data_IF_623371485028
#
_entry.id   IF_623371485028
#
_cell.length_a   1.000
_cell.length_b   1.000
_cell.length_c   1.000
_cell.angle_alpha   90.00
_cell.angle_beta   90.00
_cell.angle_gamma   90.00
#
_symmetry.space_group_name_H-M   'P 1'
#
loop_
_entity.id
_entity.type
_entity.pdbx_description
1 polymer ?
#
# COMPACT_ATOMS: atom_id res chain seq x y z
N UNK A 1 8.60 2.96 -25.70
CA UNK A 1 8.29 3.46 -24.66
C UNK A 1 6.50 3.33 -24.22
N UNK A 2 6.77 3.12 -23.28
CA UNK A 2 5.28 2.91 -22.65
C UNK A 2 4.56 4.25 -22.91
N UNK A 3 3.41 3.87 -23.15
CA UNK A 3 2.50 5.58 -23.31
C UNK A 3 2.06 5.73 -21.66
N UNK A 4 2.78 6.71 -21.20
CA UNK A 4 2.34 7.20 -19.73
C UNK A 4 0.57 7.53 -19.80
N UNK A 5 -0.14 6.79 -19.14
CA UNK A 5 -1.57 6.60 -18.95
C UNK A 5 -1.80 7.79 -17.91
N UNK A 6 -1.31 8.91 -17.88
CA UNK A 6 -2.15 10.19 -17.48
C UNK A 6 -3.48 9.96 -17.51
N UNK A 7 -4.24 9.80 -18.55
CA UNK A 7 -5.65 10.03 -18.66
C UNK A 7 -6.85 9.40 -17.71
N UNK A 8 -6.14 8.04 -17.57
CA UNK A 8 -7.21 6.50 -16.85
C UNK A 8 -6.66 7.06 -15.67
N UNK A 9 -5.28 7.53 -14.79
CA UNK A 9 -5.47 7.88 -13.68
C UNK A 9 -6.13 8.99 -13.30
N UNK A 10 -5.88 10.42 -14.17
CA UNK A 10 -7.17 11.36 -13.87
C UNK A 10 -8.54 11.21 -13.58
N UNK A 11 -8.74 10.39 -14.18
CA UNK A 11 -10.42 9.96 -14.06
C UNK A 11 -10.65 9.27 -12.92
N UNK A 12 -9.72 8.16 -12.11
CA UNK A 12 -9.87 7.54 -10.86
C UNK A 12 -10.14 8.50 -10.02
N UNK A 13 -9.05 9.56 -9.46
CA UNK A 13 -8.67 10.62 -8.74
C UNK A 13 -10.25 11.37 -8.69
N UNK A 14 -11.01 11.30 -10.28
CA UNK A 14 -12.08 12.66 -10.22
C UNK A 14 -13.49 11.92 -9.76
N UNK A 15 -13.02 10.78 -9.78
CA UNK A 15 -14.42 9.50 -9.47
C UNK A 15 -14.38 9.62 -7.94
N UNK A 16 -13.36 9.63 -7.50
CA UNK A 16 -13.01 9.23 -5.66
C UNK A 16 -13.40 10.82 -4.80
N UNK A 17 -13.03 11.83 -5.63
CA UNK A 17 -13.24 13.21 -5.25
C UNK A 17 -14.72 13.40 -5.65
N UNK A 18 -15.36 13.02 -6.21
CA UNK A 18 -17.09 12.73 -6.28
C UNK A 18 -17.58 11.43 -6.02
N UNK A 19 -17.23 10.31 -5.18
CA UNK A 19 -17.39 9.75 -4.41
C UNK A 19 -17.32 10.20 -2.97
N UNK A 20 -16.03 10.83 -2.52
CA UNK A 20 -15.81 11.32 -1.04
C UNK A 20 -17.16 12.50 -0.78
N UNK A 21 -16.93 13.63 -1.57
CA UNK A 21 -18.15 14.53 -1.23
C UNK A 21 -19.49 14.06 -1.17
N UNK A 22 -19.94 12.87 -2.06
CA UNK A 22 -21.43 12.44 -1.92
C UNK A 22 -21.42 11.44 -0.81
N UNK A 23 -20.33 11.26 -0.11
CA UNK A 23 -19.82 10.05 1.09
C UNK A 23 -20.58 10.80 2.14
N UNK A 24 -19.52 12.42 2.28
CA UNK A 24 -20.28 13.15 3.20
C UNK A 24 -21.39 14.10 2.92
N UNK A 25 -22.17 13.83 2.24
CA UNK A 25 -23.31 14.64 2.08
C UNK A 25 -23.26 16.12 1.54
N UNK A 26 -21.57 16.52 0.89
CA UNK A 26 -21.37 17.30 0.71
C UNK A 26 -22.24 17.70 -0.55
N UNK A 27 -22.95 19.39 -0.73
CA UNK A 27 -23.38 19.63 -1.87
C UNK A 27 -22.02 20.44 -2.94
N UNK A 28 -22.26 20.87 -4.11
CA UNK A 28 -21.37 21.35 -5.34
C UNK A 28 -21.29 22.89 -4.99
N UNK A 29 -22.08 23.90 -4.44
CA UNK A 29 -22.20 24.67 -3.77
C UNK A 29 -21.36 24.73 -2.41
N UNK A 30 -21.12 23.93 -1.75
CA UNK A 30 -20.78 23.78 -0.21
C UNK A 30 -18.83 23.80 -0.71
N UNK A 31 -18.45 22.90 -1.50
CA UNK A 31 -17.47 22.76 -1.80
C UNK A 31 -16.67 23.71 -2.95
N UNK A 32 -17.46 24.07 -3.59
CA UNK A 32 -17.15 25.53 -4.50
C UNK A 32 -16.66 26.85 -3.47
N UNK A 33 -17.64 26.81 -2.62
CA UNK A 33 -17.88 28.00 -1.76
C UNK A 33 -16.45 27.77 -0.57
N UNK A 34 -15.79 26.61 -0.42
CA UNK A 34 -14.35 26.03 0.19
C UNK A 34 -13.47 26.22 -0.24
N UNK A 35 -13.46 26.24 -1.77
CA UNK A 35 -12.33 26.27 -2.52
C UNK A 35 -12.37 28.12 -3.47
N UNK A 36 -13.36 28.76 -2.60
CA UNK A 36 -13.63 30.00 -3.48
C UNK A 36 -13.65 30.01 -4.93
N UNK A 37 -14.43 28.99 -5.56
CA UNK A 37 -14.69 28.95 -7.09
C UNK A 37 -16.07 29.13 -7.29
N UNK A 38 -16.69 29.45 -8.60
CA UNK A 38 -18.21 29.29 -9.13
C UNK A 38 -18.34 27.58 -8.86
N UNK A 39 -19.87 27.19 -8.58
CA UNK A 39 -20.53 26.18 -8.33
C UNK A 39 -19.85 25.39 -9.95
N UNK A 40 -20.39 26.43 -10.79
CA UNK A 40 -20.14 25.77 -12.32
C UNK A 40 -18.87 25.56 -12.36
N UNK A 41 -17.28 26.02 -12.16
CA UNK A 41 -16.04 25.62 -11.97
C UNK A 41 -15.67 24.39 -11.54
N UNK A 42 -16.66 24.40 -9.87
CA UNK A 42 -16.45 23.04 -9.30
C UNK A 42 -17.03 21.57 -10.44
N UNK A 43 -18.45 21.75 -10.47
CA UNK A 43 -18.68 21.04 -11.77
C UNK A 43 -18.13 20.19 -12.81
N UNK A 44 -17.67 21.49 -13.57
CA UNK A 44 -16.68 20.75 -14.63
C UNK A 44 -15.34 20.49 -14.24
N UNK A 45 -15.09 20.97 -12.67
CA UNK A 45 -13.79 19.69 -12.44
C UNK A 45 -14.11 18.02 -12.50
N UNK A 46 -15.73 17.89 -11.92
CA UNK A 46 -16.04 16.64 -11.88
C UNK A 46 -16.27 16.02 -12.91
N UNK A 47 -16.61 16.73 -13.73
CA UNK A 47 -16.88 16.48 -15.37
C UNK A 47 -15.73 16.32 -16.32
N UNK A 48 -14.59 16.42 -15.59
CA UNK A 48 -13.04 16.49 -16.28
C UNK A 48 -12.72 17.67 -17.44
N UNK A 49 -13.99 18.74 -17.58
CA UNK A 49 -14.02 19.55 -18.32
C UNK A 49 -13.34 20.96 -18.35
N UNK A 50 -12.74 20.79 -16.97
CA UNK A 50 -11.44 21.95 -16.30
C UNK A 50 -10.14 20.84 -15.92
N UNK A 51 -9.18 21.34 -16.18
CA UNK A 51 -8.10 20.65 -15.32
C UNK A 51 -8.08 21.38 -13.76
N UNK A 52 -8.13 19.86 -12.99
CA UNK A 52 -7.75 20.04 -11.60
C UNK A 52 -6.20 20.56 -11.41
N UNK A 53 -5.93 21.55 -10.54
CA UNK A 53 -4.77 21.97 -10.54
C UNK A 53 -4.05 21.34 -9.18
N UNK A 54 -2.60 21.34 -8.71
CA UNK A 54 -2.33 20.76 -7.97
C UNK A 54 -2.96 20.86 -6.30
N UNK A 55 -2.94 22.79 -6.45
CA UNK A 55 -3.36 23.29 -5.42
C UNK A 55 -4.92 23.45 -5.04
N UNK A 56 -6.02 23.36 -5.74
CA UNK A 56 -7.39 22.53 -5.86
C UNK A 56 -7.23 21.20 -5.04
N UNK A 57 -6.06 20.26 -5.84
CA UNK A 57 -6.31 19.35 -5.18
C UNK A 57 -6.05 19.14 -3.37
N UNK A 58 -4.41 19.58 -3.35
CA UNK A 58 -4.67 19.84 -1.36
C UNK A 58 -6.07 20.71 -0.77
N UNK A 59 -6.19 21.39 -1.17
CA UNK A 59 -7.09 21.96 -0.55
C UNK A 59 -8.71 21.10 -0.27
N UNK A 60 -8.77 20.26 -1.93
CA UNK A 60 -9.67 19.26 -1.48
C UNK A 60 -9.84 18.00 -0.58
N UNK A 61 -8.50 17.47 -0.55
CA UNK A 61 -7.69 17.27 0.65
C UNK A 61 -7.55 17.36 1.77
N UNK A 62 -7.96 18.22 2.34
CA UNK A 62 -8.64 19.04 3.68
C UNK A 62 -9.96 19.16 3.90
N UNK A 63 -10.77 19.39 2.85
CA UNK A 63 -12.14 19.71 2.78
C UNK A 63 -12.80 18.41 2.35
N UNK A 64 -11.99 17.47 1.58
CA UNK A 64 -13.11 16.13 2.10
C UNK A 64 -12.46 15.10 3.16
N UNK A 65 -11.57 15.68 4.33
CA UNK A 65 -10.56 15.15 5.07
C UNK A 65 -10.18 13.95 4.81
N UNK A 66 -9.48 13.44 3.47
CA UNK A 66 -9.52 12.21 2.96
C UNK A 66 -7.82 12.70 2.56
N UNK A 67 -6.84 11.72 3.10
CA UNK A 67 -5.30 11.84 2.51
C UNK A 67 -5.50 11.53 1.42
N UNK A 68 -4.08 11.99 0.97
CA UNK A 68 -3.88 12.27 -0.21
C UNK A 68 -3.59 11.11 -1.18
N UNK A 69 -3.21 9.94 -0.37
CA UNK A 69 -2.15 8.42 -0.72
C UNK A 69 -3.66 7.77 -1.10
N UNK A 70 -4.85 8.40 -0.30
CA UNK A 70 -6.47 7.74 -0.55
C UNK A 70 -6.77 8.00 -1.84
N UNK A 71 -6.61 9.21 -2.06
CA UNK A 71 -7.36 10.17 -2.88
C UNK A 71 -6.48 9.82 -4.29
N UNK A 72 -5.32 9.70 -4.58
CA UNK A 72 -4.41 9.11 -5.45
C UNK A 72 -4.13 7.66 -5.68
N UNK A 73 -5.08 6.79 -4.80
CA UNK A 73 -5.02 5.67 -5.18
C UNK A 73 -3.43 4.85 -5.15
N UNK A 74 -2.25 5.64 -4.19
CA UNK A 74 -1.11 5.33 -3.96
C UNK A 74 -1.40 4.03 -3.00
N UNK A 75 -1.12 2.60 -3.31
CA UNK A 75 -0.80 1.58 -2.89
C UNK A 75 0.30 1.89 -1.81
N UNK A 76 0.31 2.24 -0.46
CA UNK A 76 1.18 2.32 0.76
C UNK A 76 1.70 0.57 0.40
N UNK A 77 3.05 0.03 0.46
CA UNK A 77 3.36 -1.02 0.24
C UNK A 77 3.75 -0.51 2.24
N UNK A 78 2.82 -0.72 2.85
CA UNK A 78 3.40 -0.58 4.41
C UNK A 78 4.85 -1.59 4.35
N UNK A 79 5.92 -0.53 4.35
CA UNK A 79 7.34 -1.41 4.75
C UNK A 79 6.80 -1.09 6.30
N UNK A 80 6.52 -2.19 6.92
CA UNK A 80 6.58 -2.38 8.57
C UNK A 80 7.87 -2.34 9.01
N UNK A 81 8.01 -0.53 9.12
CA UNK A 81 9.30 -0.57 10.40
C UNK A 81 8.04 -0.68 11.50
N UNK A 82 7.64 -1.57 12.05
CA UNK A 82 7.35 -1.94 13.34
C UNK A 82 8.19 -0.67 14.67
N UNK A 83 7.65 -0.40 15.09
CA UNK A 83 7.73 0.19 16.19
C UNK A 83 7.00 0.17 17.63
N UNK A 84 6.96 -0.87 18.37
CA UNK A 84 6.21 -1.93 19.48
C UNK A 84 5.65 -1.19 20.03
N UNK A 85 4.43 -0.38 20.77
CA UNK A 85 4.31 0.53 21.68
C UNK A 85 3.28 -0.61 22.61
N UNK A 86 3.60 -1.07 23.40
CA UNK A 86 2.26 -2.30 24.26
C UNK A 86 0.63 -2.08 23.80
N UNK A 87 0.44 -2.85 23.51
CA UNK A 87 -1.19 -3.66 23.37
C UNK A 87 -1.05 -5.14 23.35
N UNK A 88 -1.51 -5.79 24.09
CA UNK A 88 -1.56 -7.49 24.31
C UNK A 88 -2.01 -8.03 22.88
N UNK A 89 -2.58 -7.65 22.01
CA UNK A 89 -2.92 -8.08 20.28
C UNK A 89 -1.42 -8.82 19.81
N UNK A 90 -0.52 -7.30 19.96
CA UNK A 90 0.84 -7.37 19.19
C UNK A 90 1.41 -8.45 19.93
N UNK A 91 1.18 -9.31 21.27
CA UNK A 91 2.38 -10.06 21.82
C UNK A 91 2.07 -11.55 21.03
N UNK A 92 0.48 -12.01 20.78
CA UNK A 92 0.24 -13.02 20.67
C UNK A 92 0.30 -13.32 19.06
N UNK A 93 0.30 -12.24 18.06
CA UNK A 93 1.40 -12.14 16.88
C UNK A 93 2.34 -12.79 16.34
N UNK A 94 3.27 -11.75 17.34
CA UNK A 94 4.75 -11.72 17.66
C UNK A 94 5.23 -13.20 18.15
N UNK A 95 4.28 -13.88 19.27
CA UNK A 95 4.69 -15.13 19.13
C UNK A 95 4.73 -16.15 18.17
N UNK A 96 3.71 -16.19 17.62
CA UNK A 96 3.05 -16.80 16.26
C UNK A 96 4.07 -16.78 15.50
N UNK A 97 4.91 -15.77 14.82
CA UNK A 97 5.77 -15.28 13.91
C UNK A 97 6.73 -15.79 14.14
N UNK A 98 7.56 -16.03 15.74
CA UNK A 98 8.53 -16.04 15.98
C UNK A 98 9.11 -17.72 16.29
N UNK A 99 7.66 -18.32 16.38
CA UNK A 99 6.88 -19.84 16.07
C UNK A 99 7.33 -20.48 14.79
N UNK A 100 6.62 -19.72 13.92
CA UNK A 100 6.79 -20.23 12.77
C UNK A 100 8.07 -20.03 11.88
N UNK A 101 8.95 -18.77 12.28
CA UNK A 101 10.27 -19.01 11.96
C UNK A 101 11.31 -19.68 12.59
N UNK A 102 10.99 -20.38 13.85
CA UNK A 102 11.87 -21.27 14.62
C UNK A 102 11.57 -22.34 13.93
N UNK A 103 10.52 -22.44 13.75
CA UNK A 103 10.16 -24.39 13.34
C UNK A 103 10.67 -24.48 11.46
N UNK A 104 10.41 -22.97 10.94
CA UNK A 104 11.80 -22.91 9.30
C UNK A 104 12.87 -23.18 9.68
N UNK A 105 13.17 -22.47 10.42
CA UNK A 105 15.22 -22.44 10.81
C UNK A 105 15.21 -23.83 11.20
N UNK A 106 14.45 -24.90 12.01
CA UNK A 106 15.21 -26.52 12.53
C UNK A 106 14.68 -27.36 11.48
N UNK A 107 13.89 -27.07 10.52
CA UNK A 107 13.88 -27.72 9.24
C UNK A 107 14.91 -27.34 8.20
N UNK A 108 15.52 -25.53 8.35
CA UNK A 108 16.54 -25.47 7.34
C UNK A 108 17.93 -26.25 8.30
N UNK A 109 18.02 -26.30 9.21
CA UNK A 109 19.15 -26.88 10.06
C UNK A 109 19.10 -28.15 9.60
N UNK A 110 18.50 -29.06 9.70
CA UNK A 110 18.39 -30.62 9.34
C UNK A 110 18.59 -30.74 8.14
N UNK A 111 17.81 -30.30 7.45
CA UNK A 111 18.04 -30.15 5.50
C UNK A 111 19.52 -30.00 5.41
N UNK A 112 20.12 -29.48 6.33
CA UNK A 112 21.83 -29.03 5.85
C UNK A 112 22.08 -29.98 6.50
N UNK A 113 22.12 -30.75 7.87
CA UNK A 113 22.76 -31.46 8.51
C UNK A 113 22.92 -32.66 7.33
N UNK A 114 21.56 -33.46 7.33
CA UNK A 114 21.37 -34.44 6.35
C UNK A 114 22.34 -34.20 5.06
N UNK A 115 22.46 -33.07 4.20
CA UNK A 115 23.16 -32.81 3.31
C UNK A 115 24.78 -32.84 3.07
N UNK A 116 25.13 -32.21 4.62
CA UNK A 116 26.49 -32.55 4.89
C UNK A 116 26.70 -34.04 5.28
N UNK A 117 25.39 -34.94 5.71
CA UNK A 117 25.73 -36.35 6.07
C UNK A 117 26.02 -36.98 4.62
N UNK A 118 24.87 -37.07 3.80
CA UNK A 118 24.96 -37.84 2.39
C UNK A 118 26.53 -37.02 1.95
N UNK A 119 26.95 -36.09 1.32
CA UNK A 119 28.32 -35.58 0.95
C UNK A 119 29.59 -36.30 1.79
N UNK A 120 29.17 -36.12 3.08
CA UNK A 120 30.68 -37.13 3.78
C UNK A 120 30.42 -38.36 3.71
N UNK A 121 29.23 -39.70 3.40
CA UNK A 121 29.55 -40.68 2.72
C UNK A 121 29.84 -40.87 1.71
N UNK A 122 29.58 -40.16 1.04
CA UNK A 122 30.05 -39.94 -0.50
C UNK A 122 31.38 -40.02 -0.98
N UNK A 123 31.86 -39.40 0.33
CA UNK A 123 33.51 -38.90 0.05
C UNK A 123 34.24 -40.22 0.51
N UNK A 124 33.85 -40.53 1.61
CA UNK A 124 34.26 -41.93 2.57
C UNK A 124 34.28 -43.13 1.18
N UNK A 125 32.84 -43.20 0.47
CA UNK A 125 33.35 -44.51 -0.67
C UNK A 125 33.81 -43.85 -1.50
N UNK A 126 33.99 -42.56 -2.04
CA UNK A 126 35.26 -42.73 -3.17
C UNK A 126 36.67 -43.23 -2.78
N UNK A 127 36.96 -42.74 -1.47
CA UNK A 127 38.14 -42.71 -1.08
C UNK A 127 38.56 -44.71 -0.64
N UNK A 128 37.49 -45.13 -0.74
CA UNK A 128 37.67 -46.59 -0.68
C UNK A 128 38.01 -47.79 -2.19
N UNK A 129 37.77 -46.77 -3.42
CA UNK A 129 37.82 -47.19 -4.40
C UNK A 129 38.95 -46.59 -5.37
N UNK A 130 39.95 -45.78 -4.31
CA UNK A 130 41.07 -45.40 -5.59
C UNK A 130 42.33 -46.01 -4.59
#
# INVERSE_FOLDING_TARGET
MEKIEIPERLHKIINKIKEARKNKGFSHEYIAEELGISVSAYNKIERQETKLTLERLFQLQVILEMPLEELLDLKVENVYNQHITDQAVGHQQIENLYQENKEITEKLIEAYKEQITYLRQRLLSTEKHG
#
